data_IF_247193400333
#
_entry.id   IF_247193400333
#
_cell.length_a   1.000
_cell.length_b   1.000
_cell.length_c   1.000
_cell.angle_alpha   90.00
_cell.angle_beta   90.00
_cell.angle_gamma   90.00
#
_symmetry.space_group_name_H-M   'P 1'
#
loop_
_entity.id
_entity.type
_entity.pdbx_description
1 polymer ?
#
# COMPACT_ATOMS: atom_id res chain seq x y z
N UNK A 1 8.29 6.80 17.74
CA UNK A 1 8.88 7.76 16.27
C UNK A 1 8.27 9.36 16.26
N UNK A 2 8.93 10.39 15.14
CA UNK A 2 8.86 11.31 15.16
C UNK A 2 7.74 11.33 13.90
N UNK A 3 6.53 12.22 14.01
CA UNK A 3 5.68 12.88 13.44
C UNK A 3 6.81 13.03 11.68
N UNK A 4 7.49 14.11 11.56
CA UNK A 4 7.97 13.82 9.73
C UNK A 4 8.77 12.21 9.58
N UNK A 5 9.30 11.41 10.85
CA UNK A 5 9.68 10.28 10.41
C UNK A 5 7.77 9.45 9.59
N UNK A 6 7.21 9.57 10.31
CA UNK A 6 5.92 8.87 10.54
C UNK A 6 6.14 9.21 8.52
N UNK A 7 5.71 10.73 8.41
CA UNK A 7 5.07 11.24 7.12
C UNK A 7 6.20 10.61 6.26
N UNK A 8 7.16 10.94 6.16
CA UNK A 8 8.45 10.22 5.53
C UNK A 8 8.08 8.52 5.23
N UNK A 9 7.63 7.87 5.92
CA UNK A 9 7.32 6.42 6.06
C UNK A 9 5.89 6.01 5.15
N UNK A 10 5.21 6.98 5.56
CA UNK A 10 3.90 6.64 4.69
C UNK A 10 3.94 7.24 3.55
N UNK A 11 5.04 8.23 3.01
CA UNK A 11 4.83 8.64 1.27
C UNK A 11 6.06 7.68 1.14
N UNK A 12 6.89 6.94 1.36
CA UNK A 12 7.72 5.65 0.82
C UNK A 12 6.42 4.76 0.19
N UNK A 13 5.60 4.43 1.74
CA UNK A 13 4.73 3.18 1.01
C UNK A 13 3.54 3.61 -0.18
N UNK A 14 3.17 4.61 -0.38
CA UNK A 14 2.58 5.30 -1.50
C UNK A 14 3.23 5.40 -2.34
N UNK A 15 4.49 5.63 -2.95
CA UNK A 15 5.29 5.74 -3.69
C UNK A 15 5.53 4.46 -4.13
N UNK A 16 5.87 3.28 -3.42
CA UNK A 16 6.38 1.86 -3.50
C UNK A 16 4.66 1.50 -4.21
N UNK A 17 3.96 1.56 -3.79
CA UNK A 17 2.94 1.18 -4.38
C UNK A 17 2.42 1.61 -5.50
N UNK A 18 2.34 2.85 -5.52
CA UNK A 18 2.20 3.42 -7.35
C UNK A 18 3.13 2.74 -8.38
N UNK A 19 4.36 2.48 -7.94
CA UNK A 19 5.54 1.93 -8.83
C UNK A 19 4.78 0.22 -8.91
N UNK A 20 4.24 -0.66 -8.20
CA UNK A 20 3.57 -1.47 -7.87
C UNK A 20 2.38 -1.78 -8.75
N UNK A 21 1.57 -0.51 -8.32
CA UNK A 21 0.43 -0.52 -9.64
C UNK A 21 0.72 -0.27 -11.09
N UNK A 22 1.51 0.17 -11.50
CA UNK A 22 1.61 0.31 -12.24
C UNK A 22 2.72 -0.83 -13.54
N UNK A 23 2.73 -1.87 -12.99
CA UNK A 23 3.06 -3.35 -13.58
C UNK A 23 1.92 -3.96 -13.52
N UNK A 24 0.86 -3.80 -13.50
CA UNK A 24 -0.21 -3.94 -14.31
C UNK A 24 -0.79 -3.88 -14.98
N UNK A 25 -0.86 -4.60 -15.94
CA UNK A 25 -0.74 -4.92 -17.26
C UNK A 25 0.47 -4.76 -18.36
N UNK A 26 1.36 -4.58 -17.35
CA UNK A 26 2.54 -3.96 -18.58
C UNK A 26 3.20 -5.38 -19.56
N UNK A 27 2.96 -5.91 -20.41
CA UNK A 27 3.82 -7.19 -21.15
C UNK A 27 5.69 -6.77 -20.65
N UNK A 28 6.30 -7.58 -20.62
CA UNK A 28 7.56 -7.75 -20.64
C UNK A 28 8.12 -7.82 -22.36
N UNK A 29 8.69 -6.78 -23.00
CA UNK A 29 8.98 -6.77 -24.15
C UNK A 29 9.77 -7.96 -24.76
N UNK A 30 9.76 -8.86 -25.72
CA UNK A 30 10.33 -10.08 -26.47
C UNK A 30 11.33 -10.75 -26.00
N UNK A 31 12.01 -10.09 -25.74
CA UNK A 31 13.43 -10.02 -24.88
C UNK A 31 14.14 -10.83 -23.86
N UNK A 32 13.05 -10.74 -22.56
CA UNK A 32 13.57 -11.38 -21.52
C UNK A 32 13.59 -12.77 -21.91
N UNK A 33 14.37 -13.61 -21.01
CA UNK A 33 14.40 -15.39 -21.43
C UNK A 33 13.30 -16.01 -21.28
N UNK A 34 12.46 -14.90 -20.09
CA UNK A 34 11.06 -16.23 -20.18
C UNK A 34 10.05 -16.04 -21.12
N UNK A 35 10.54 -14.91 -22.19
CA UNK A 35 9.78 -14.95 -24.06
C UNK A 35 10.39 -16.49 -24.73
N UNK A 36 11.75 -16.75 -24.25
CA UNK A 36 12.42 -17.64 -25.45
C UNK A 36 11.63 -19.29 -25.08
N UNK A 37 11.19 -19.42 -23.95
CA UNK A 37 10.98 -20.82 -23.69
C UNK A 37 9.40 -20.96 -23.74
N UNK A 38 8.29 -20.57 -24.36
CA UNK A 38 7.28 -20.81 -24.86
C UNK A 38 5.96 -20.61 -23.77
N UNK A 39 6.23 -19.72 -22.88
CA UNK A 39 5.53 -19.30 -21.90
C UNK A 39 5.05 -17.96 -21.87
N UNK A 40 3.84 -18.49 -22.31
CA UNK A 40 3.03 -16.84 -22.78
C UNK A 40 2.93 -16.01 -21.17
N UNK A 41 3.67 -14.80 -21.95
CA UNK A 41 3.80 -13.31 -21.40
C UNK A 41 2.81 -12.88 -20.29
N UNK A 42 3.21 -13.78 -18.62
CA UNK A 42 1.94 -13.44 -17.55
C UNK A 42 1.96 -12.04 -17.16
N UNK A 43 3.62 -11.31 -17.58
CA UNK A 43 3.96 -10.39 -16.72
C UNK A 43 2.91 -9.19 -16.63
N UNK A 44 2.52 -8.31 -16.12
CA UNK A 44 1.36 -7.15 -15.07
C UNK A 44 0.52 -8.21 -15.02
N UNK A 45 0.35 -10.09 -14.69
CA UNK A 45 -0.98 -10.26 -14.22
C UNK A 45 -1.01 -10.69 -12.99
N UNK A 46 -2.27 -10.64 -12.13
CA UNK A 46 -2.53 -11.19 -11.23
C UNK A 46 -1.86 -12.49 -10.98
N UNK A 47 -0.80 -12.96 -10.47
CA UNK A 47 -0.48 -14.48 -10.13
C UNK A 47 -0.97 -15.56 -9.51
N UNK A 48 -0.93 -14.69 -8.39
CA UNK A 48 -1.18 -14.97 -6.77
C UNK A 48 -2.68 -14.54 -6.02
N UNK A 49 -3.22 -14.95 -5.35
CA UNK A 49 -4.32 -13.67 -4.22
C UNK A 49 -4.50 -15.23 -3.89
N UNK A 50 -4.71 -15.13 -2.57
CA UNK A 50 -5.02 -15.83 -1.16
C UNK A 50 -5.85 -14.97 -0.68
N UNK A 51 -7.40 -15.35 0.12
CA UNK A 51 -8.58 -15.16 0.69
C UNK A 51 -8.41 -15.61 1.53
N UNK A 52 -8.74 -15.48 3.14
CA UNK A 52 -8.94 -15.92 3.94
C UNK A 52 -9.72 -15.70 5.02
N UNK A 53 -10.83 -15.51 5.16
CA UNK A 53 -12.12 -14.70 5.82
C UNK A 53 -12.35 -15.42 7.46
N UNK A 54 -12.81 -14.52 8.51
CA UNK A 54 -13.32 -14.78 10.30
C UNK A 54 -13.48 -14.02 10.52
N UNK A 55 -14.89 -14.55 10.98
CA UNK A 55 -16.44 -14.15 11.32
C UNK A 55 -16.08 -14.22 12.44
N UNK A 56 -15.90 -12.98 13.58
CA UNK A 56 -16.04 -13.01 15.01
C UNK A 56 -17.67 -13.22 15.73
N UNK A 57 -18.00 -13.97 15.87
CA UNK A 57 -19.05 -14.09 16.83
C UNK A 57 -19.34 -15.17 17.74
N UNK A 58 -20.00 -15.07 18.81
CA UNK A 58 -20.05 -16.03 19.56
C UNK A 58 -21.51 -15.93 20.51
N UNK A 59 -22.55 -16.55 19.93
CA UNK A 59 -24.25 -16.28 20.60
C UNK A 59 -23.99 -16.55 21.85
N UNK A 60 -23.60 -17.22 22.83
CA UNK A 60 -23.65 -17.46 24.21
C UNK A 60 -21.87 -17.45 24.69
N UNK A 61 -21.78 -17.54 25.97
CA UNK A 61 -20.73 -17.70 26.59
C UNK A 61 -19.93 -19.29 26.53
N UNK A 62 -19.01 -19.21 26.02
CA UNK A 62 -18.52 -20.90 25.90
C UNK A 62 -18.81 -21.28 24.26
N UNK A 63 -19.09 -21.12 23.58
CA UNK A 63 -19.49 -21.15 22.13
C UNK A 63 -18.53 -20.63 21.35
N UNK A 64 -18.46 -21.23 20.01
CA UNK A 64 -17.19 -21.41 19.09
C UNK A 64 -17.46 -19.62 18.86
N UNK A 65 -16.25 -19.17 18.74
CA UNK A 65 -16.38 -17.30 18.42
C UNK A 65 -15.75 -17.23 17.03
N UNK A 66 -15.20 -18.01 16.09
CA UNK A 66 -14.14 -17.75 15.38
C UNK A 66 -15.16 -18.66 14.08
N UNK A 67 -15.51 -17.79 13.21
CA UNK A 67 -16.22 -18.54 11.85
C UNK A 67 -15.24 -18.39 10.33
N UNK A 68 -15.31 -19.62 9.57
CA UNK A 68 -14.88 -19.73 8.51
C UNK A 68 -15.76 -20.44 7.66
N UNK A 69 -15.65 -19.79 6.44
CA UNK A 69 -16.29 -20.59 5.29
C UNK A 69 -15.03 -20.61 3.93
N UNK A 70 -14.58 -22.00 3.70
CA UNK A 70 -13.39 -22.21 2.57
C UNK A 70 -14.18 -22.12 0.89
N UNK A 71 -16.15 -21.91 0.99
CA UNK A 71 -16.62 -21.86 -0.10
C UNK A 71 -16.91 -20.41 -0.55
N UNK A 72 -17.23 -19.69 0.59
CA UNK A 72 -17.54 -17.99 0.49
C UNK A 72 -16.06 -17.51 0.54
N UNK A 73 -14.95 -17.96 1.14
CA UNK A 73 -13.17 -17.55 0.44
C UNK A 73 -13.25 -18.18 -0.92
N UNK A 74 -13.82 -18.58 -1.22
CA UNK A 74 -13.36 -19.20 -2.98
C UNK A 74 -14.14 -18.36 -3.76
N UNK A 75 -15.02 -18.59 -3.43
CA UNK A 75 -16.26 -17.16 -4.36
C UNK A 75 -15.83 -15.38 -3.98
N UNK A 76 -15.33 -15.22 -3.07
CA UNK A 76 -14.75 -14.26 -3.00
C UNK A 76 -13.46 -14.01 -3.60
N UNK A 77 -12.82 -15.12 -3.64
CA UNK A 77 -11.33 -14.77 -4.46
C UNK A 77 -11.37 -13.99 -5.81
N UNK A 78 -12.86 -14.90 -6.45
CA UNK A 78 -13.31 -14.62 -8.02
C UNK A 78 -13.53 -13.46 -8.15
N UNK A 79 -14.13 -12.76 -6.98
CA UNK A 79 -15.00 -11.44 -7.29
C UNK A 79 -13.53 -10.73 -7.41
N UNK A 80 -12.67 -10.53 -6.34
CA UNK A 80 -11.18 -9.63 -6.11
C UNK A 80 -10.59 -9.94 -7.46
N UNK A 81 -10.21 -11.42 -8.01
CA UNK A 81 -9.70 -11.13 -9.19
C UNK A 81 -10.42 -10.10 -10.33
N UNK A 82 -11.78 -10.34 -10.35
CA UNK A 82 -12.65 -9.54 -11.25
C UNK A 82 -12.18 -8.28 -11.36
N UNK A 83 -12.09 -7.71 -10.21
CA UNK A 83 -12.16 -6.13 -9.69
C UNK A 83 -10.96 -5.80 -9.42
N UNK A 84 -9.81 -7.02 -10.03
CA UNK A 84 -8.52 -6.38 -9.01
C UNK A 84 -7.84 -4.76 -9.19
N UNK A 85 -7.91 -4.49 -10.96
CA UNK A 85 -7.71 -3.13 -10.84
C UNK A 85 -8.24 -2.41 -10.23
N UNK A 86 -9.39 -2.51 -10.14
CA UNK A 86 -10.50 -1.52 -8.98
C UNK A 86 -9.83 -1.02 -7.98
N UNK A 87 -9.83 -2.54 -7.35
CA UNK A 87 -9.03 -2.24 -5.82
C UNK A 87 -8.31 -2.08 -5.48
N UNK A 88 -7.25 -2.24 -6.65
CA UNK A 88 -5.61 -1.51 -6.45
C UNK A 88 -5.58 -0.21 -6.92
N UNK A 89 -6.74 0.91 -7.35
CA UNK A 89 -6.68 2.10 -7.34
C UNK A 89 -7.31 2.54 -6.03
N UNK A 90 -8.50 1.93 -5.22
CA UNK A 90 -8.83 1.94 -4.08
C UNK A 90 -7.67 1.79 -2.77
N UNK A 91 -7.17 1.20 -2.93
CA UNK A 91 -6.11 0.46 -1.81
C UNK A 91 -4.71 1.89 -1.98
N UNK A 92 -4.52 2.32 -3.26
CA UNK A 92 -3.54 3.21 -3.76
C UNK A 92 -4.04 4.97 -3.27
N UNK A 93 -5.19 5.00 -3.05
CA UNK A 93 -6.35 6.37 -2.34
C UNK A 93 -6.31 6.34 -1.56
N UNK A 94 -6.45 5.51 -0.59
CA UNK A 94 -6.62 4.81 0.75
C UNK A 94 -5.13 5.58 1.40
N UNK A 95 -4.04 5.34 0.78
CA UNK A 95 -1.94 5.51 1.03
C UNK A 95 -1.76 6.68 0.58
N UNK A 96 -2.78 7.20 0.01
CA UNK A 96 -2.35 9.21 -0.47
C UNK A 96 -3.46 9.76 0.58
N UNK A 97 -3.95 9.08 1.15
CA UNK A 97 -5.28 9.66 2.03
C UNK A 97 -4.17 9.68 3.39
N UNK A 98 -4.13 8.25 3.75
CA UNK A 98 -2.71 8.44 5.17
C UNK A 98 -1.19 9.34 4.80
N UNK A 99 -0.64 9.71 3.60
CA UNK A 99 0.01 10.15 3.70
C UNK A 99 -0.14 11.47 3.96
N UNK A 100 -0.98 12.42 3.53
CA UNK A 100 -1.91 13.45 3.93
C UNK A 100 -1.93 13.86 5.34
N UNK A 101 -2.70 13.08 6.15
CA UNK A 101 -3.03 12.58 7.45
C UNK A 101 -1.62 12.55 8.17
N UNK A 102 -0.61 12.18 7.90
CA UNK A 102 0.79 11.75 8.41
C UNK A 102 1.66 13.07 7.81
N UNK A 103 1.04 13.67 6.77
CA UNK A 103 2.23 15.26 6.54
C UNK A 103 1.32 16.36 7.58
N UNK A 104 -0.26 16.02 7.51
CA UNK A 104 -0.81 17.32 8.46
C UNK A 104 -0.10 16.94 10.21
N UNK A 105 -0.12 15.86 10.49
CA UNK A 105 0.51 15.56 11.68
C UNK A 105 2.18 16.23 12.08
N UNK A 106 2.71 15.63 10.92
CA UNK A 106 3.95 16.69 11.06
C UNK A 106 4.21 17.83 11.12
N UNK A 107 3.49 18.94 11.04
CA UNK A 107 3.37 20.32 10.40
C UNK A 107 4.16 20.73 11.47
N UNK A 108 3.91 20.43 12.83
CA UNK A 108 4.53 21.76 13.90
C UNK A 108 5.94 21.25 14.13
N UNK A 109 6.28 19.55 13.86
CA UNK A 109 7.92 19.37 13.86
C UNK A 109 8.50 19.76 12.82
N UNK A 110 7.83 19.90 11.47
CA UNK A 110 8.37 20.62 10.27
C UNK A 110 9.06 22.02 10.53
N UNK A 111 7.84 23.04 11.11
CA UNK A 111 7.44 24.05 11.70
C UNK A 111 9.00 24.86 12.62
N UNK A 112 8.90 23.61 13.29
CA UNK A 112 9.86 23.51 14.09
C UNK A 112 11.71 23.56 13.42
N UNK A 113 12.06 22.52 12.79
CA UNK A 113 12.83 22.37 11.75
C UNK A 113 13.10 23.94 11.08
N UNK A 114 12.04 24.16 10.12
CA UNK A 114 12.60 25.62 9.89
C UNK A 114 13.17 26.57 10.41
N UNK A 115 12.58 26.56 11.33
CA UNK A 115 12.93 28.37 12.48
C UNK A 115 14.46 27.70 12.91
N UNK A 116 14.75 26.39 13.06
CA UNK A 116 15.94 26.44 13.50
C UNK A 116 17.20 25.92 12.28
N UNK A 117 17.01 26.21 10.74
CA UNK A 117 17.28 26.19 9.78
C UNK A 117 17.64 27.96 9.79
N UNK A 118 16.40 28.69 9.72
CA UNK A 118 16.06 30.09 9.93
C UNK A 118 17.22 30.68 10.75
N UNK A 119 17.26 30.16 11.94
CA UNK A 119 18.40 30.66 12.92
C UNK A 119 19.55 30.41 12.60
N UNK A 120 20.00 28.95 12.14
CA UNK A 120 21.20 28.52 11.86
C UNK A 120 21.85 29.50 10.19
N UNK A 121 20.75 29.92 9.39
CA UNK A 121 21.00 30.70 8.27
C UNK A 121 21.18 32.27 9.01
N UNK A 122 20.59 32.59 9.81
CA UNK A 122 21.13 34.07 10.50
C UNK A 122 22.69 33.89 10.86
N UNK A 123 22.75 33.28 12.17
CA UNK A 123 24.52 33.31 12.62
C UNK A 123 25.58 32.97 11.51
N UNK A 124 25.23 32.43 10.35
CA UNK A 124 26.05 32.22 9.45
C UNK A 124 26.28 33.37 8.60
N UNK A 125 25.28 34.48 8.14
CA UNK A 125 25.31 35.05 7.49
C UNK A 125 25.77 36.74 8.59
N UNK A 126 25.57 36.33 9.65
CA UNK A 126 26.28 37.52 10.37
C UNK A 126 27.73 37.20 10.91
N UNK A 127 28.46 36.15 10.57
CA UNK A 127 29.86 36.06 10.68
C UNK A 127 30.61 36.46 9.59
#
# INVERSE_FOLDING_TARGET
>A
MSKTAEWGTARKVRHDAEKYIELIGKTTDRTTAASREGSHATAGKLSKLVVSTEINFQPYDGATNYHRDNGFDAALSEVVRKHWSNLCREALDLLREREREAAIAAKAEVAAQLRAIEEAEFERGAA
#
